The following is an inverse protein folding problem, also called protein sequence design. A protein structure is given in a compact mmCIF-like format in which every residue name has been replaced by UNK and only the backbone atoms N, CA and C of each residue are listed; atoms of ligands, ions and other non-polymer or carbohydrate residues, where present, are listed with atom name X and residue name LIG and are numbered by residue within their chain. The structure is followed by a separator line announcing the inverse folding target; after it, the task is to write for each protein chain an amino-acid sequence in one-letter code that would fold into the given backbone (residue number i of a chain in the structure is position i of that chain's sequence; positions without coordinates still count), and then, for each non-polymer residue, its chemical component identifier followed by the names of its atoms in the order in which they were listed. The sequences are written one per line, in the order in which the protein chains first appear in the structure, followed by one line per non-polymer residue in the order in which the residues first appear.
data_IF_359298783487
#
_entry.id   IF_359298783487
#
_cell.length_a   1.000
_cell.length_b   1.000
_cell.length_c   1.000
_cell.angle_alpha   90.00
_cell.angle_beta   90.00
_cell.angle_gamma   90.00
#
_symmetry.space_group_name_H-M   'P 1'
#
loop_
_entity.id
_entity.type
_entity.pdbx_description
1 polymer ?
#
# COMPACT_ATOMS: atom_id res chain seq x y z
N UNK A 1 8.84 51.29 20.29
CA UNK A 1 7.28 51.13 20.61
C UNK A 1 7.15 52.30 21.62
N UNK A 2 6.04 53.28 21.69
CA UNK A 2 6.11 54.05 22.50
C UNK A 2 4.77 53.14 23.60
N UNK A 3 4.85 53.69 24.77
CA UNK A 3 3.85 53.15 25.64
C UNK A 3 2.87 53.34 25.48
N UNK A 4 1.31 53.18 25.89
CA UNK A 4 0.07 53.06 25.75
C UNK A 4 -0.21 54.58 27.01
N UNK A 5 0.83 54.25 28.02
CA UNK A 5 0.74 55.68 29.17
C UNK A 5 1.44 57.09 28.44
N UNK A 6 2.43 57.32 27.75
CA UNK A 6 2.77 58.57 27.13
C UNK A 6 1.67 58.92 25.92
N UNK A 7 1.18 58.03 25.36
CA UNK A 7 0.26 59.05 24.54
C UNK A 7 -1.08 59.39 25.21
N UNK A 8 -1.34 58.82 26.56
CA UNK A 8 -2.32 59.44 27.02
C UNK A 8 -2.18 60.91 27.90
N UNK A 9 -0.89 61.25 28.39
CA UNK A 9 0.03 62.41 28.88
C UNK A 9 0.08 63.46 27.51
N UNK A 10 0.75 63.32 26.20
CA UNK A 10 0.38 63.95 25.75
C UNK A 10 -0.96 64.21 24.30
N UNK A 11 -1.82 63.59 25.15
CA UNK A 11 -3.33 64.62 24.76
C UNK A 11 -4.14 65.27 25.82
N UNK A 12 -3.14 64.97 27.09
CA UNK A 12 -3.64 66.22 28.23
C UNK A 12 -2.82 67.44 27.92
N UNK A 13 -1.56 67.33 27.73
CA UNK A 13 -0.96 68.72 27.33
C UNK A 13 -1.38 69.52 25.85
N UNK A 14 -1.83 68.81 24.96
CA UNK A 14 -2.17 69.48 23.29
C UNK A 14 -3.69 70.14 23.38
N UNK A 15 -4.61 69.75 24.34
CA UNK A 15 -6.15 70.62 24.65
C UNK A 15 -7.23 69.95 23.60
N UNK A 16 -7.04 68.74 22.81
CA UNK A 16 -7.32 67.99 22.04
C UNK A 16 -8.58 67.55 22.24
N UNK A 17 -9.86 68.12 22.12
CA UNK A 17 -10.93 67.40 22.73
C UNK A 17 -11.35 66.22 21.99
N UNK A 18 -11.86 65.11 22.67
CA UNK A 18 -12.10 63.97 21.34
C UNK A 18 -13.28 64.45 20.60
N UNK A 19 -12.90 63.84 19.12
CA UNK A 19 -13.97 64.37 17.69
C UNK A 19 -15.11 63.71 18.57
N UNK A 20 -17.02 64.51 18.47
CA UNK A 20 -18.34 64.28 19.02
C UNK A 20 -18.01 62.81 17.84
N UNK A 21 -18.32 61.91 19.24
CA UNK A 21 -18.97 60.59 18.66
C UNK A 21 -20.26 60.46 17.85
N UNK A 22 -20.50 61.32 16.41
CA UNK A 22 -21.63 60.73 15.83
C UNK A 22 -22.04 59.39 15.59
N UNK A 23 -22.74 58.68 16.82
CA UNK A 23 -23.49 57.91 16.56
C UNK A 23 -24.60 58.34 15.76
N UNK A 24 -25.33 58.37 14.85
CA UNK A 24 -26.20 58.20 13.83
C UNK A 24 -27.48 57.49 14.81
N UNK A 25 -27.87 58.59 15.25
CA UNK A 25 -29.17 57.83 16.19
C UNK A 25 -30.29 57.58 15.08
N UNK A 26 -30.34 56.87 14.88
CA UNK A 26 -31.71 56.48 14.00
C UNK A 26 -32.97 56.75 15.15
N UNK A 27 -33.59 58.52 14.39
CA UNK A 27 -34.79 59.01 15.40
C UNK A 27 -35.57 57.39 15.71
N UNK A 28 -36.04 57.40 17.09
CA UNK A 28 -37.08 56.38 17.41
C UNK A 28 -38.22 56.58 17.15
N UNK A 29 -38.36 57.39 16.45
CA UNK A 29 -39.75 57.59 15.42
C UNK A 29 -39.76 57.33 14.09
N UNK A 30 -38.75 57.12 13.53
CA UNK A 30 -38.32 57.02 12.06
C UNK A 30 -37.66 55.65 12.40
N UNK A 31 -37.45 54.98 12.97
CA UNK A 31 -37.78 53.46 12.96
C UNK A 31 -38.71 53.11 13.25
N UNK A 32 -39.65 53.54 14.07
CA UNK A 32 -41.01 53.43 14.26
C UNK A 32 -42.02 53.37 12.95
N UNK A 33 -42.02 54.18 12.19
CA UNK A 33 -42.37 54.67 11.06
C UNK A 33 -41.74 53.22 9.65
N UNK A 34 -40.60 52.72 9.79
CA UNK A 34 -39.81 51.73 9.03
C UNK A 34 -39.46 50.24 9.24
N UNK A 35 -40.32 50.18 10.75
CA UNK A 35 -39.79 49.11 11.47
C UNK A 35 -40.05 47.71 10.30
N UNK A 36 -41.27 47.47 10.22
CA UNK A 36 -41.86 46.45 8.63
C UNK A 36 -40.86 46.68 7.73
N UNK A 37 -40.29 47.34 6.88
CA UNK A 37 -39.33 47.49 5.66
C UNK A 37 -38.16 47.16 6.44
N UNK A 38 -37.48 48.04 7.35
CA UNK A 38 -36.17 47.24 7.83
C UNK A 38 -36.05 45.61 8.72
N UNK A 39 -37.73 45.56 9.10
CA UNK A 39 -37.34 43.47 9.33
C UNK A 39 -38.01 43.08 7.98
N UNK A 40 -38.64 43.14 7.11
CA UNK A 40 -38.77 42.92 5.79
C UNK A 40 -36.96 42.76 5.01
N UNK A 41 -36.41 43.67 4.86
CA UNK A 41 -35.28 43.40 4.42
C UNK A 41 -34.12 42.71 4.99
N UNK A 42 -34.29 42.50 6.42
CA UNK A 42 -33.59 41.73 7.28
C UNK A 42 -33.97 39.99 7.31
N UNK A 43 -35.25 39.89 7.04
CA UNK A 43 -35.68 38.72 6.60
C UNK A 43 -34.99 38.45 5.32
N UNK A 44 -35.49 39.06 4.45
CA UNK A 44 -34.75 38.55 2.94
C UNK A 44 -33.40 38.15 3.02
N UNK A 45 -32.61 39.33 3.82
CA UNK A 45 -30.86 38.86 3.36
C UNK A 45 -30.68 37.43 4.12
N UNK A 46 -31.54 37.33 5.60
CA UNK A 46 -31.01 35.94 6.22
C UNK A 46 -31.61 35.01 5.34
N UNK A 47 -32.90 34.85 4.36
CA UNK A 47 -33.13 33.99 3.49
C UNK A 47 -32.59 33.95 2.59
N UNK A 48 -31.54 34.63 1.92
CA UNK A 48 -30.81 35.22 0.62
C UNK A 48 -29.33 34.12 1.36
N UNK A 49 -29.01 34.21 2.90
CA UNK A 49 -27.66 34.10 3.06
C UNK A 49 -27.80 32.71 3.44
N UNK A 50 -29.02 32.06 3.56
CA UNK A 50 -28.94 30.44 3.98
C UNK A 50 -29.44 29.75 2.68
N UNK A 51 -29.85 30.14 1.57
CA UNK A 51 -29.66 29.81 0.25
C UNK A 51 -28.24 29.69 0.07
N UNK A 52 -27.46 30.74 0.03
CA UNK A 52 -25.78 30.82 -0.59
C UNK A 52 -25.38 29.75 0.26
N UNK A 53 -25.45 29.41 1.53
CA UNK A 53 -24.62 28.80 2.72
C UNK A 53 -24.90 27.35 2.25
N UNK A 54 -26.81 26.85 1.82
CA UNK A 54 -27.06 25.63 1.07
C UNK A 54 -26.45 25.01 -0.19
N UNK A 55 -26.23 25.98 -1.15
CA UNK A 55 -25.10 25.81 -2.19
C UNK A 55 -24.33 25.88 -2.26
N UNK A 56 -23.54 26.94 -1.05
CA UNK A 56 -21.87 26.42 -1.16
C UNK A 56 -22.00 24.82 -0.15
N UNK A 57 -22.54 24.10 0.52
CA UNK A 57 -22.71 23.33 1.59
C UNK A 57 -22.57 21.92 0.17
N UNK A 58 -23.58 22.05 -1.26
CA UNK A 58 -23.70 21.43 -2.28
C UNK A 58 -22.71 21.17 -3.14
N UNK A 59 -22.57 22.21 -3.61
CA UNK A 59 -20.77 22.74 -3.90
C UNK A 59 -19.76 21.53 -3.87
N UNK A 60 -19.63 21.48 -1.93
CA UNK A 60 -18.50 21.06 -1.49
C UNK A 60 -19.13 19.73 -1.74
N UNK A 61 -20.38 19.06 -1.40
CA UNK A 61 -20.30 17.87 -1.40
C UNK A 61 -20.11 16.72 -2.66
N UNK A 62 -20.43 17.82 -3.51
CA UNK A 62 -20.32 17.40 -5.13
C UNK A 62 -18.59 17.55 -5.71
N UNK A 63 -17.65 18.79 -4.83
CA UNK A 63 -16.55 18.29 -4.91
C UNK A 63 -15.68 17.19 -4.08
N UNK A 64 -16.52 17.00 -2.63
CA UNK A 64 -15.91 16.05 -2.24
C UNK A 64 -15.80 14.67 -2.42
N UNK A 65 -16.92 14.12 -3.09
CA UNK A 65 -17.49 13.08 -3.70
C UNK A 65 -16.42 12.80 -5.34
N UNK A 66 -16.19 13.55 -5.71
CA UNK A 66 -14.99 13.50 -6.86
C UNK A 66 -14.73 14.00 -7.02
N UNK A 67 -13.83 14.42 -5.85
CA UNK A 67 -12.11 14.50 -5.22
C UNK A 67 -11.52 12.52 -5.05
N UNK A 68 -10.33 12.31 -6.05
CA UNK A 68 -9.74 11.13 -5.85
C UNK A 68 -9.13 11.20 -4.38
N UNK A 69 -9.24 9.59 -3.89
CA UNK A 69 -8.24 9.31 -2.64
C UNK A 69 -6.52 9.75 -2.65
N UNK A 70 -6.23 10.34 -2.11
CA UNK A 70 -4.67 10.62 -2.52
C UNK A 70 -4.30 9.59 -1.52
N UNK A 71 -3.37 8.94 -1.96
CA UNK A 71 -2.86 7.92 -1.35
C UNK A 71 -1.39 7.37 -1.52
N UNK A 72 -0.41 8.00 -1.34
CA UNK A 72 0.52 7.77 -2.20
C UNK A 72 1.10 6.29 -1.82
N UNK A 73 1.35 5.87 -2.87
CA UNK A 73 1.81 4.25 -3.09
C UNK A 73 3.15 3.74 -1.98
N UNK A 74 2.97 2.40 -1.83
CA UNK A 74 4.02 2.47 -0.33
C UNK A 74 5.16 2.15 -1.44
N UNK A 75 6.55 2.77 -1.27
CA UNK A 75 7.83 2.05 -2.24
C UNK A 75 8.36 0.61 -1.54
N UNK A 76 7.59 -0.44 -2.32
CA UNK A 76 8.05 -1.53 -2.37
C UNK A 76 9.81 -2.26 -2.54
N UNK A 77 10.66 -2.52 -1.66
CA UNK A 77 11.49 -2.92 -1.93
C UNK A 77 11.90 -3.97 -3.28
N UNK A 78 12.98 -3.05 -4.09
CA UNK A 78 12.83 -3.98 -5.43
C UNK A 78 13.40 -5.60 -5.25
N UNK A 79 12.58 -7.06 -5.98
CA UNK A 79 13.82 -7.73 -6.50
C UNK A 79 14.86 -7.99 -7.57
N UNK A 80 15.52 -8.60 -6.99
CA UNK A 80 16.68 -8.80 -8.25
C UNK A 80 17.04 -10.24 -8.23
N UNK A 81 17.45 -10.27 -9.60
CA UNK A 81 17.44 -12.36 -9.83
C UNK A 81 18.68 -12.41 -9.45
N UNK A 82 19.33 -14.16 -9.47
CA UNK A 82 20.48 -14.42 -9.52
C UNK A 82 21.01 -14.00 -11.07
N UNK A 83 22.68 -13.52 -10.95
CA UNK A 83 23.70 -13.73 -12.02
C UNK A 83 23.02 -15.24 -13.41
N UNK A 84 23.42 -14.95 -14.51
CA UNK A 84 22.68 -15.24 -15.86
C UNK A 84 23.86 -16.75 -15.71
N UNK A 85 24.79 -16.69 -14.92
CA UNK A 85 25.78 -17.61 -14.60
C UNK A 85 25.34 -18.76 -14.09
N UNK A 86 24.17 -18.33 -13.15
CA UNK A 86 23.60 -19.19 -12.42
C UNK A 86 22.55 -20.05 -12.55
N UNK A 87 22.87 -21.73 -12.22
CA UNK A 87 21.79 -22.50 -12.43
C UNK A 87 20.41 -22.22 -12.34
N UNK A 88 20.17 -21.62 -11.34
CA UNK A 88 18.61 -21.21 -10.65
C UNK A 88 18.46 -19.76 -11.55
N UNK A 89 18.91 -18.92 -12.55
CA UNK A 89 18.90 -17.61 -13.11
C UNK A 89 17.25 -17.59 -13.57
N UNK A 90 17.11 -18.64 -14.31
CA UNK A 90 15.56 -18.55 -15.24
C UNK A 90 14.63 -18.36 -13.62
N UNK A 91 14.47 -19.20 -13.04
CA UNK A 91 13.73 -19.30 -11.96
C UNK A 91 13.60 -18.79 -10.80
N UNK A 92 15.12 -17.55 -10.60
CA UNK A 92 14.78 -16.90 -9.78
C UNK A 92 14.53 -15.15 -10.67
N UNK A 93 14.04 -14.87 -11.88
CA UNK A 93 13.32 -13.91 -12.34
C UNK A 93 12.11 -13.50 -12.25
N UNK A 94 11.62 -14.47 -11.23
CA UNK A 94 9.94 -13.99 -10.90
C UNK A 94 10.38 -14.30 -9.19
N UNK A 95 9.64 -14.05 -7.92
CA UNK A 95 9.73 -14.86 -6.86
C UNK A 95 8.48 -14.94 -6.82
N UNK A 96 7.54 -15.14 -7.61
CA UNK A 96 6.32 -15.60 -7.54
C UNK A 96 6.03 -17.00 -8.04
N UNK A 97 6.80 -16.89 -9.21
CA UNK A 97 6.98 -18.56 -10.02
C UNK A 97 7.73 -19.06 -9.79
N UNK A 98 8.83 -18.56 -8.46
CA UNK A 98 9.99 -19.04 -8.02
C UNK A 98 9.44 -19.87 -6.77
N UNK A 99 8.50 -19.22 -5.93
CA UNK A 99 7.78 -19.45 -4.62
C UNK A 99 6.89 -20.41 -5.22
N UNK A 100 5.75 -20.70 -6.32
CA UNK A 100 5.18 -21.39 -6.91
C UNK A 100 5.67 -22.82 -7.12
N UNK A 101 6.84 -22.69 -7.94
CA UNK A 101 7.41 -23.80 -8.50
C UNK A 101 8.87 -24.73 -7.22
N UNK A 102 8.57 -24.07 -5.80
CA UNK A 102 9.38 -24.49 -5.18
C UNK A 102 8.46 -25.34 -4.31
N UNK A 103 6.97 -24.62 -3.91
CA UNK A 103 5.85 -25.41 -3.51
C UNK A 103 5.68 -26.37 -4.17
N UNK A 104 5.53 -26.61 -5.32
CA UNK A 104 5.41 -27.70 -6.81
C UNK A 104 6.50 -28.90 -6.54
N UNK A 105 7.80 -28.30 -6.28
CA UNK A 105 8.60 -29.63 -6.17
C UNK A 105 8.52 -29.85 -4.84
N UNK A 106 8.41 -29.12 -3.53
CA UNK A 106 8.22 -29.71 -2.32
C UNK A 106 6.86 -30.80 -1.97
N UNK A 107 6.07 -30.60 -2.86
CA UNK A 107 4.54 -31.87 -2.69
C UNK A 107 4.96 -32.83 -3.54
N UNK A 108 5.84 -32.75 -4.63
CA UNK A 108 6.20 -33.53 -5.59
C UNK A 108 7.09 -34.71 -4.96
N UNK A 109 8.09 -34.08 -4.23
CA UNK A 109 9.12 -34.86 -3.33
C UNK A 109 8.47 -35.45 -2.10
N UNK A 110 7.34 -34.71 -1.29
CA UNK A 110 6.51 -35.34 0.04
C UNK A 110 5.98 -36.53 -0.93
N UNK A 111 5.15 -36.42 -2.10
CA UNK A 111 4.64 -37.53 -2.35
C UNK A 111 5.49 -38.55 -3.25
N UNK A 112 6.32 -38.83 -3.85
CA UNK A 112 7.29 -39.83 -4.61
C UNK A 112 7.95 -40.09 -3.33
N UNK A 113 8.68 -39.46 -1.93
CA UNK A 113 9.57 -40.05 -1.64
C UNK A 113 9.57 -39.76 -0.02
N UNK A 114 8.10 -39.38 0.34
CA UNK A 114 8.22 -38.62 2.10
C UNK A 114 8.64 -37.82 2.45
N UNK A 115 9.68 -37.25 1.58
CA UNK A 115 10.91 -36.64 2.16
C UNK A 115 11.08 -35.35 1.54
N UNK A 116 11.28 -34.11 1.68
CA UNK A 116 11.71 -32.39 1.46
C UNK A 116 12.83 -32.78 0.06
N UNK A 117 12.77 -31.61 -0.50
CA UNK A 117 13.74 -31.83 -1.56
C UNK A 117 15.10 -31.49 -0.99
N UNK A 118 15.19 -30.97 -0.06
CA UNK A 118 16.63 -30.92 0.60
C UNK A 118 17.63 -32.22 1.36
N UNK A 119 16.27 -32.84 1.21
CA UNK A 119 16.98 -34.87 1.82
C UNK A 119 16.95 -35.79 0.60
N UNK A 120 16.32 -35.50 -0.64
CA UNK A 120 16.38 -36.39 -1.18
C UNK A 120 17.82 -36.42 -2.17
N UNK A 121 17.98 -38.00 -2.13
CA UNK A 121 19.10 -38.13 -3.53
C UNK A 121 18.88 -37.23 -4.67
N UNK A 122 20.47 -36.95 -5.43
CA UNK A 122 20.33 -36.67 -6.87
C UNK A 122 19.24 -37.63 -7.84
N UNK A 123 19.24 -38.43 -8.14
CA UNK A 123 18.58 -39.24 -8.54
C UNK A 123 16.87 -39.25 -8.58
N UNK A 124 16.51 -39.13 -7.55
CA UNK A 124 15.59 -39.32 -6.92
C UNK A 124 14.64 -37.49 -7.09
N UNK A 125 15.91 -36.34 -6.81
CA UNK A 125 15.63 -34.94 -6.99
C UNK A 125 15.64 -35.04 -8.75
N UNK A 126 16.50 -34.95 -9.56
CA UNK A 126 16.26 -34.69 -10.67
C UNK A 126 14.70 -35.69 -11.25
N UNK A 127 14.30 -36.83 -10.98
CA UNK A 127 13.26 -37.11 -11.03
C UNK A 127 11.97 -36.43 -11.09
N UNK A 128 12.40 -35.46 -9.69
CA UNK A 128 11.29 -35.02 -9.17
C UNK A 128 10.89 -33.46 -10.03
N UNK A 129 12.24 -33.05 -10.65
CA UNK A 129 12.34 -32.20 -11.25
C UNK A 129 12.00 -31.86 -12.37
N UNK A 130 12.05 -33.35 -13.32
CA UNK A 130 12.58 -32.89 -14.80
C UNK A 130 11.08 -33.70 -15.36
N UNK A 131 9.70 -34.32 -14.60
CA UNK A 131 8.72 -34.59 -14.94
C UNK A 131 8.00 -33.78 -15.27
N UNK A 132 7.64 -34.06 -16.58
CA UNK A 132 7.71 -33.04 -17.53
C UNK A 132 6.69 -31.96 -17.71
N UNK A 133 5.30 -31.87 -16.93
CA UNK A 133 4.32 -31.19 -17.49
C UNK A 133 3.76 -29.58 -16.52
N UNK A 134 4.30 -29.62 -15.18
CA UNK A 134 3.90 -28.44 -13.85
C UNK A 134 5.16 -28.12 -13.62
N UNK A 135 6.14 -27.96 -13.83
CA UNK A 135 6.76 -27.20 -13.12
C UNK A 135 7.41 -25.70 -14.32
N UNK A 136 6.76 -24.88 -14.80
CA UNK A 136 6.50 -24.10 -15.53
C UNK A 136 7.72 -23.28 -15.81
N UNK A 137 8.73 -22.95 -16.79
CA UNK A 137 9.73 -21.94 -17.35
C UNK A 137 11.25 -22.67 -16.38
N UNK A 138 11.26 -23.69 -15.72
CA UNK A 138 12.55 -24.38 -15.97
C UNK A 138 13.10 -23.98 -17.63
N UNK A 139 13.66 -22.36 -17.60
CA UNK A 139 14.58 -22.25 -18.81
C UNK A 139 15.56 -23.44 -19.21
N UNK A 140 15.45 -23.64 -20.83
CA UNK A 140 16.29 -24.52 -21.64
C UNK A 140 17.76 -24.43 -20.96
N UNK A 141 18.19 -23.21 -20.77
CA UNK A 141 19.63 -23.33 -20.42
C UNK A 141 20.26 -24.34 -18.74
N UNK A 142 18.67 -24.34 -18.00
CA UNK A 142 18.72 -24.35 -16.73
C UNK A 142 18.60 -26.03 -16.92
N UNK A 143 17.63 -26.44 -17.61
CA UNK A 143 17.45 -27.91 -17.87
C UNK A 143 18.71 -28.76 -18.53
N UNK A 144 19.36 -27.99 -19.56
CA UNK A 144 20.81 -28.47 -19.97
C UNK A 144 21.47 -28.54 -18.81
N UNK A 145 21.60 -27.92 -18.26
CA UNK A 145 22.57 -28.03 -16.85
C UNK A 145 22.14 -28.72 -16.01
N UNK A 146 20.71 -29.24 -15.87
CA UNK A 146 20.60 -30.32 -15.00
C UNK A 146 20.86 -31.67 -15.64
N UNK A 147 20.53 -31.59 -16.99
CA UNK A 147 20.94 -32.93 -17.82
C UNK A 147 22.63 -33.30 -17.65
N UNK A 148 22.90 -32.29 -18.24
CA UNK A 148 24.44 -32.04 -17.70
C UNK A 148 25.27 -32.82 -16.74
N UNK A 149 24.61 -32.69 -15.57
CA UNK A 149 24.70 -32.64 -14.26
C UNK A 149 24.27 -34.36 -13.66
N UNK A 150 23.30 -34.91 -14.25
CA UNK A 150 22.58 -36.08 -14.34
C UNK A 150 23.75 -36.64 -14.78
N UNK A 151 23.92 -36.71 -16.35
CA UNK A 151 25.12 -37.67 -17.02
C UNK A 151 26.20 -37.77 -15.75
N UNK A 152 26.85 -36.49 -15.65
CA UNK A 152 28.21 -36.93 -14.68
C UNK A 152 27.48 -37.77 -13.30
N UNK A 153 26.38 -37.53 -12.46
CA UNK A 153 26.25 -38.72 -11.65
C UNK A 153 25.81 -39.62 -11.34
N UNK A 154 25.32 -40.44 -13.02
CA UNK A 154 25.05 -41.24 -13.09
C UNK A 154 25.88 -42.74 -13.74
N UNK A 155 26.92 -41.74 -14.61
CA UNK A 155 28.43 -42.29 -14.78
C UNK A 155 28.40 -43.59 -13.90
N UNK A 156 28.40 -44.82 -14.54
CA UNK A 156 29.02 -46.23 -13.88
C UNK A 156 30.59 -45.56 -13.66
N UNK A 157 30.78 -46.07 -12.39
CA UNK A 157 31.98 -45.82 -11.72
C UNK A 157 32.89 -47.13 -10.45
N UNK A 158 31.55 -48.29 -10.82
CA UNK A 158 32.20 -49.14 -9.86
C UNK A 158 33.16 -50.01 -10.78
N UNK A 159 34.10 -50.92 -9.86
CA UNK A 159 35.26 -51.55 -10.42
C UNK A 159 34.92 -52.86 -11.33
N UNK A 160 35.43 -52.69 -12.66
CA UNK A 160 34.91 -54.01 -13.21
C UNK A 160 35.02 -55.15 -12.62
N UNK A 161 34.81 -56.47 -13.17
CA UNK A 161 34.46 -57.51 -12.27
C UNK A 161 35.88 -57.81 -12.49
N UNK A 162 36.53 -58.77 -11.72
CA UNK A 162 38.10 -59.65 -11.72
C UNK A 162 38.37 -60.05 -12.83
N UNK A 163 37.44 -60.85 -12.94
CA UNK A 163 37.02 -61.96 -14.51
C UNK A 163 37.69 -60.91 -15.58
N UNK A 164 36.58 -60.26 -15.71
CA UNK A 164 37.34 -58.52 -16.93
C UNK A 164 38.55 -58.48 -16.83
N UNK A 165 38.94 -57.86 -15.70
CA UNK A 165 40.40 -57.40 -15.68
C UNK A 165 41.37 -58.33 -15.87
N UNK A 166 41.44 -59.46 -15.69
CA UNK A 166 42.63 -60.71 -15.87
C UNK A 166 42.09 -61.10 -17.07
N UNK A 167 41.25 -60.79 -17.86
CA UNK A 167 41.08 -61.15 -19.47
C UNK A 167 41.49 -60.16 -20.46
N UNK A 168 41.99 -58.63 -20.14
CA UNK A 168 42.29 -57.40 -20.42
C UNK A 168 43.75 -57.55 -20.75
N UNK A 169 44.19 -56.92 -21.95
CA UNK A 169 45.53 -57.21 -21.68
C UNK A 169 46.16 -55.53 -21.37
N UNK A 170 47.56 -55.79 -20.47
CA UNK A 170 47.92 -54.13 -19.81
C UNK A 170 47.43 -53.42 -20.44
N UNK A 171 47.84 -52.75 -21.77
CA UNK A 171 47.20 -51.50 -22.36
C UNK A 171 45.82 -51.38 -22.52
N UNK A 172 45.33 -52.35 -22.60
CA UNK A 172 43.76 -52.15 -22.15
C UNK A 172 42.76 -51.77 -20.81
N UNK A 173 43.75 -52.34 -20.16
CA UNK A 173 43.39 -52.37 -18.59
C UNK A 173 43.97 -50.46 -18.35
N UNK A 174 45.13 -50.35 -18.79
CA UNK A 174 45.18 -48.91 -18.15
C UNK A 174 44.53 -47.88 -18.97
N UNK A 175 44.00 -48.15 -20.11
CA UNK A 175 42.90 -47.29 -20.34
C UNK A 175 41.77 -46.97 -19.42
N UNK A 176 41.56 -48.26 -19.65
CA UNK A 176 40.25 -48.53 -19.02
C UNK A 176 40.42 -48.07 -17.28
N UNK A 177 41.48 -48.33 -16.69
CA UNK A 177 41.45 -47.43 -15.29
C UNK A 177 41.64 -46.07 -15.49
N UNK A 178 42.36 -45.11 -16.22
CA UNK A 178 42.00 -44.03 -16.54
C UNK A 178 41.01 -43.26 -16.91
N UNK A 179 39.97 -43.99 -17.79
CA UNK A 179 38.84 -43.76 -17.94
C UNK A 179 37.70 -43.77 -16.35
N UNK A 180 37.89 -44.93 -15.98
CA UNK A 180 37.25 -44.81 -14.09
C UNK A 180 37.88 -43.53 -13.99
N UNK A 181 39.12 -43.38 -13.65
CA UNK A 181 39.68 -42.27 -12.84
C UNK A 181 39.16 -40.93 -13.08
N UNK A 182 39.18 -40.82 -14.45
CA UNK A 182 38.61 -39.37 -14.84
C UNK A 182 37.11 -39.26 -14.60
N UNK A 183 36.15 -40.59 -15.08
CA UNK A 183 34.65 -40.22 -14.62
C UNK A 183 34.36 -40.26 -12.58
N UNK A 184 35.26 -41.16 -12.56
CA UNK A 184 35.15 -40.17 -10.67
C UNK A 184 35.13 -39.20 -10.03
N UNK A 185 36.34 -38.56 -10.92
CA UNK A 185 36.75 -37.29 -10.67
C UNK A 185 35.70 -36.13 -10.78
N UNK A 186 35.00 -36.75 -12.46
CA UNK A 186 33.99 -35.88 -13.26
C UNK A 186 32.30 -36.03 -11.92
N UNK A 187 32.53 -37.14 -11.24
CA UNK A 187 31.23 -37.35 -10.59
C UNK A 187 31.40 -36.44 -8.83
N UNK A 188 32.57 -36.61 -8.57
CA UNK A 188 32.71 -36.16 -7.30
C UNK A 188 32.69 -34.74 -7.34
N UNK A 189 33.11 -33.68 -8.44
CA UNK A 189 32.80 -32.41 -9.15
C UNK A 189 31.03 -32.18 -9.37
N UNK A 190 30.67 -32.93 -9.86
CA UNK A 190 29.24 -33.04 -9.72
C UNK A 190 28.18 -33.16 -8.72
N UNK A 191 28.89 -34.14 -7.90
CA UNK A 191 28.21 -34.11 -6.13
C UNK A 191 28.49 -32.73 -5.53
N UNK A 192 29.54 -32.31 -5.30
CA UNK A 192 29.95 -31.19 -4.85
C UNK A 192 29.28 -29.59 -5.36
N UNK A 193 29.01 -29.81 -6.67
CA UNK A 193 28.14 -28.74 -7.61
C UNK A 193 26.60 -29.01 -7.21
N UNK A 194 26.33 -30.08 -7.17
CA UNK A 194 24.94 -30.39 -6.82
C UNK A 194 24.52 -29.86 -5.49
N UNK A 195 25.37 -30.08 -3.99
CA UNK A 195 25.22 -29.52 -3.01
C UNK A 195 25.50 -28.11 -3.19
N UNK A 196 26.13 -27.48 -3.72
CA UNK A 196 26.04 -26.36 -3.69
C UNK A 196 24.98 -25.44 -4.26
N UNK A 197 24.10 -25.98 -5.46
CA UNK A 197 23.14 -25.51 -5.94
C UNK A 197 21.81 -26.10 -4.90
N UNK A 198 21.49 -27.15 -3.99
CA UNK A 198 20.90 -27.32 -2.91
C UNK A 198 21.08 -25.99 -1.96
N UNK A 199 22.20 -25.35 -1.45
CA UNK A 199 22.23 -24.79 -0.72
C UNK A 199 21.69 -22.92 -1.54
N UNK A 200 22.42 -23.28 -2.43
CA UNK A 200 21.70 -21.68 -3.35
C UNK A 200 20.56 -21.95 -3.06
N UNK A 201 19.27 -22.83 -3.69
CA UNK A 201 17.69 -22.56 -3.58
C UNK A 201 17.49 -22.72 -2.01
N UNK A 202 18.09 -22.51 -0.79
CA UNK A 202 17.79 -22.59 0.07
C UNK A 202 17.89 -21.44 0.79
N UNK A 203 18.74 -20.61 0.12
CA UNK A 203 18.94 -19.29 0.15
C UNK A 203 18.03 -18.79 -0.66
N UNK A 204 17.84 -18.66 -1.77
CA UNK A 204 16.63 -17.81 -3.03
C UNK A 204 15.28 -18.15 -2.21
N UNK A 205 15.21 -19.84 -1.47
CA UNK A 205 13.54 -19.47 -0.99
C UNK A 205 13.18 -18.21 0.50
N UNK A 206 14.53 -18.28 1.24
CA UNK A 206 14.12 -17.21 2.41
C UNK A 206 14.22 -16.20 1.46
N UNK A 207 15.20 -15.74 0.64
CA UNK A 207 15.03 -14.35 -0.19
C UNK A 207 13.23 -14.21 -0.65
N UNK A 208 12.63 -14.87 -1.48
CA UNK A 208 11.76 -15.04 -1.87
C UNK A 208 10.99 -14.42 -0.79
N UNK A 209 10.79 -16.10 -0.27
CA UNK A 209 9.74 -15.67 1.20
C UNK A 209 9.80 -14.26 2.06
N UNK A 210 10.95 -13.99 2.67
CA UNK A 210 10.59 -12.18 2.85
C UNK A 210 9.94 -11.24 1.76
N UNK A 211 10.75 -11.50 0.36
CA UNK A 211 10.17 -10.35 -0.39
C UNK A 211 8.66 -10.36 -0.28
N UNK A 212 8.42 -11.43 -0.81
CA UNK A 212 6.48 -11.30 -0.98
C UNK A 212 5.63 -10.78 0.35
N UNK A 213 6.56 -12.02 1.69
CA UNK A 213 6.09 -11.11 2.92
C UNK A 213 6.14 -9.59 3.04
N UNK A 214 6.80 -8.80 2.63
CA UNK A 214 7.80 -7.29 2.49
C UNK A 214 6.24 -6.70 1.35
N UNK A 215 6.12 -7.47 0.28
CA UNK A 215 4.98 -6.70 -0.21
C UNK A 215 3.67 -7.17 -0.07
N UNK A 216 3.54 -8.21 0.88
CA UNK A 216 1.53 -8.53 1.38
C UNK A 216 1.69 -7.62 2.15
N UNK A 217 2.43 -7.13 2.92
CA UNK A 217 2.60 -6.08 3.95
C UNK A 217 2.29 -4.93 3.69
N UNK A 218 3.05 -4.08 2.70
CA UNK A 218 2.93 -3.06 2.03
C UNK A 218 1.83 -2.89 1.31
N UNK A 219 0.66 -3.86 0.47
CA UNK A 219 -0.45 -4.20 -0.08
C UNK A 219 -1.20 -3.63 1.41
N UNK A 220 -1.51 -4.76 2.31
CA UNK A 220 -2.03 -4.10 3.55
C UNK A 220 -1.82 -2.77 3.74
N UNK A 221 -1.12 -2.52 4.37
CA UNK A 221 -0.87 -1.03 4.52
C UNK A 221 -1.36 0.19 3.74
N UNK A 222 -1.08 -0.34 2.84
CA UNK A 222 -1.69 0.33 1.62
C UNK A 222 -3.10 0.83 1.94
N UNK A 223 -3.64 -0.54 2.04
CA UNK A 223 -5.17 -0.90 1.78
C UNK A 223 -5.84 -0.26 2.94
N UNK A 224 -4.85 -0.36 4.22
CA UNK A 224 -5.55 -0.04 5.12
C UNK A 224 -5.49 2.00 5.71
N UNK A 225 -4.36 2.85 4.72
CA UNK A 225 -4.68 3.54 4.56
C UNK A 225 -5.48 4.42 3.69
N UNK A 226 -5.90 3.76 2.55
CA UNK A 226 -7.08 3.95 1.90
C UNK A 226 -8.50 3.72 2.31
N UNK A 227 -8.91 2.72 3.33
CA UNK A 227 -9.81 2.57 4.25
C UNK A 227 -10.28 3.69 5.24
N UNK A 228 -8.69 3.78 5.75
CA UNK A 228 -9.09 5.12 6.65
C UNK A 228 -9.41 6.54 6.13
N UNK A 229 -8.55 7.00 4.94
CA UNK A 229 -9.09 8.24 3.93
C UNK A 229 -10.37 7.69 3.26
N UNK A 230 -10.94 6.78 2.86
CA UNK A 230 -12.68 6.44 2.82
C UNK A 230 -13.50 6.57 3.75
N UNK A 231 -12.78 6.92 5.43
CA UNK A 231 -13.54 6.71 6.12
C UNK A 231 -14.19 8.04 6.59
N UNK A 232 -12.44 9.04 6.66
CA UNK A 232 -12.53 10.13 7.21
C UNK A 232 -13.54 11.03 6.16
N UNK A 233 -13.28 10.74 4.38
CA UNK A 233 -14.44 11.28 3.61
C UNK A 233 -15.61 11.08 3.82
N UNK A 234 -15.99 10.27 3.87
CA UNK A 234 -17.00 9.52 4.11
C UNK A 234 -17.88 9.85 5.79
N UNK A 235 -16.75 10.86 6.48
CA UNK A 235 -17.70 11.28 8.14
C UNK A 235 -17.85 12.43 7.65
N UNK A 236 -16.88 13.59 6.46
CA UNK A 236 -16.97 14.75 6.18
C UNK A 236 -18.57 14.88 5.40
N UNK A 237 -18.59 14.04 4.22
CA UNK A 237 -19.57 13.27 3.77
C UNK A 237 -21.06 13.75 4.27
N UNK A 238 -21.52 12.79 5.52
CA UNK A 238 -22.20 12.70 6.58
C UNK A 238 -22.36 14.25 7.13
N UNK A 239 -21.33 14.58 7.50
CA UNK A 239 -21.46 16.09 8.19
C UNK A 239 -22.45 17.11 7.08
N UNK A 240 -21.54 17.34 5.65
CA UNK A 240 -22.68 18.04 5.27
C UNK A 240 -23.70 17.46 4.81
N UNK A 241 -24.29 16.34 4.48
CA UNK A 241 -25.48 15.87 4.42
C UNK A 241 -26.53 16.10 5.43
N UNK A 242 -25.96 15.62 6.64
CA UNK A 242 -26.83 16.37 8.07
C UNK A 242 -27.15 17.80 7.84
N UNK A 243 -26.26 18.64 7.27
CA UNK A 243 -26.26 20.31 7.14
C UNK A 243 -27.23 20.44 6.33
N UNK A 244 -27.29 19.99 5.40
CA UNK A 244 -27.92 20.16 3.85
C UNK A 244 -29.38 19.88 4.28
N UNK A 245 -29.71 18.55 5.32
CA UNK A 245 -30.97 17.92 5.52
C UNK A 245 -31.50 19.15 6.66
N UNK A 246 -30.64 19.56 7.25
CA UNK A 246 -31.15 20.93 8.39
C UNK A 246 -31.20 22.03 7.97
N UNK A 247 -30.63 22.55 6.49
CA UNK A 247 -30.84 23.70 5.53
C UNK A 247 -32.54 23.90 5.16
N UNK A 248 -32.78 22.27 4.62
CA UNK A 248 -33.96 21.95 3.57
C UNK A 248 -35.40 21.61 4.92
N UNK A 249 -35.20 21.06 5.89
CA UNK A 249 -35.99 20.62 6.73
C UNK A 249 -36.81 22.48 7.36
N UNK A 250 -35.70 22.98 7.99
CA UNK A 250 -36.10 24.41 8.68
C UNK A 250 -36.63 25.24 7.70
N UNK A 251 -36.47 24.79 6.18
CA UNK A 251 -36.85 25.91 5.65
C UNK A 251 -36.91 27.33 5.23
N UNK A 252 -36.81 27.86 4.30
CA UNK A 252 -36.60 29.46 4.72
C UNK A 252 -37.92 29.73 5.53
N UNK A 253 -37.43 30.16 6.73
CA UNK A 253 -38.24 30.85 8.02
C UNK A 253 -39.52 30.73 7.12
N UNK A 254 -40.92 29.92 8.03
CA UNK A 254 -41.47 29.42 6.99
C UNK A 254 -42.60 30.54 6.82
N UNK A 255 -42.72 31.84 7.71
CA UNK A 255 -43.53 33.07 6.86
C UNK A 255 -42.34 33.83 7.43
N UNK A 256 -42.83 35.40 7.20
CA UNK A 256 -42.24 36.86 7.63
C UNK A 256 -43.03 36.86 9.37
N UNK A 257 -43.74 36.42 9.67
CA UNK A 257 -44.32 36.41 11.05
C UNK A 257 -43.40 35.71 11.75
N UNK A 258 -43.33 34.20 11.96
CA UNK A 258 -42.60 33.54 12.48
C UNK A 258 -41.20 34.42 12.99
N UNK A 259 -40.50 34.90 11.62
CA UNK A 259 -39.76 36.11 11.88
C UNK A 259 -39.38 36.86 12.66
N UNK A 260 -40.49 37.70 12.58
CA UNK A 260 -40.76 38.78 14.02
C UNK A 260 -40.90 38.15 14.93
N UNK A 261 -41.72 37.04 15.67
CA UNK A 261 -41.56 36.55 16.85
C UNK A 261 -40.25 36.03 17.11
N UNK A 262 -39.32 35.24 16.43
CA UNK A 262 -38.42 35.04 16.95
C UNK A 262 -37.55 36.48 16.90
N UNK A 263 -37.37 37.20 16.30
CA UNK A 263 -36.86 38.17 16.72
C UNK A 263 -37.12 39.29 18.17
N UNK A 264 -38.55 39.45 18.21
CA UNK A 264 -39.13 39.46 19.85
C UNK A 264 -38.10 38.68 20.71
N UNK A 265 -38.62 37.55 20.85
CA UNK A 265 -37.94 36.25 21.45
C UNK A 265 -36.73 36.83 22.25
N UNK A 266 -35.88 37.07 21.15
CA UNK A 266 -34.19 37.27 21.31
C UNK A 266 -33.97 38.64 21.73
N UNK A 267 -34.77 39.41 21.62
CA UNK A 267 -34.73 40.37 22.67
C UNK A 267 -35.24 40.58 23.86
N UNK A 268 -36.25 39.86 23.94
CA UNK A 268 -36.87 39.81 25.32
C UNK A 268 -35.67 38.95 26.61
N UNK A 269 -35.02 37.69 25.59
CA UNK A 269 -34.13 37.04 26.41
C UNK A 269 -32.82 37.73 26.33
N UNK A 270 -32.57 38.85 25.78
CA UNK A 270 -31.21 39.48 25.47
C UNK A 270 -31.24 40.81 27.04
N UNK A 271 -32.67 41.10 27.08
CA UNK A 271 -32.90 42.14 28.46
C UNK A 271 -32.76 40.96 30.06
N UNK A 272 -33.09 39.87 30.00
CA UNK A 272 -33.43 38.86 30.72
C UNK A 272 -31.82 38.78 31.26
N UNK A 273 -30.70 38.82 30.34
CA UNK A 273 -29.35 38.39 30.63
C UNK A 273 -28.58 39.42 31.28
N UNK A 274 -29.11 40.64 31.20
CA UNK A 274 -28.44 41.96 31.86
C UNK A 274 -28.84 42.73 33.53
N UNK A 275 -29.27 41.87 34.06
CA UNK A 275 -29.70 41.43 35.20
C UNK A 275 -28.45 41.15 36.26
#
# INVERSE_FOLDING_TARGET
MVSKSNMAKHRKLCGKKKPPKTRKVINRESYARHKVKILNKRFEQRTFDRFRRLEVAREKLVKLRDMPLDVEPIKTREWHPEPSSSVVHGISQDPYLFAYSLKALKERCKKLYRVGPSMVEWPKFYKAVIRKEDIYDFKFETTRAFNELKTKMIADTDDPAQDVLDAMSDAEYDREMRRLRRLRHEKAEAQVTFAVLQDKLRTYRKRAEKHLASVALGAANFQARQEKAQQERNGEIAKLEKRIADFECKGPCTTFEEFTESEKKRRDCASSSAE
#
